data_IF_528630447613
#
_entry.id   IF_528630447613
#
_cell.length_a   1.000
_cell.length_b   1.000
_cell.length_c   1.000
_cell.angle_alpha   90.00
_cell.angle_beta   90.00
_cell.angle_gamma   90.00
#
_symmetry.space_group_name_H-M   'P 1'
#
loop_
_entity.id
_entity.type
_entity.pdbx_description
1 polymer ?
#
# COMPACT_ATOMS: atom_id res chain seq x y z
N UNK A 1 -1.99 -8.30 -26.34
CA UNK A 1 -3.16 -8.85 -25.33
C UNK A 1 -2.48 -8.60 -24.00
N UNK A 2 -3.07 -8.36 -23.42
CA UNK A 2 -2.99 -7.61 -21.64
C UNK A 2 -2.99 -9.14 -20.97
N UNK A 3 -2.15 -8.75 -19.79
CA UNK A 3 -1.33 -9.93 -19.23
C UNK A 3 -2.64 -9.65 -17.93
N UNK A 4 -3.42 -11.27 -17.21
CA UNK A 4 -3.78 -11.13 -16.26
C UNK A 4 -2.89 -11.34 -15.13
N UNK A 5 -3.34 -10.59 -14.22
CA UNK A 5 -2.50 -10.88 -12.59
C UNK A 5 -3.65 -11.43 -11.50
N UNK A 6 -3.33 -11.86 -10.99
CA UNK A 6 -4.45 -12.10 -9.94
C UNK A 6 -3.89 -11.61 -8.26
N UNK A 7 -4.21 -10.78 -7.55
CA UNK A 7 -4.24 -10.91 -6.18
C UNK A 7 -4.91 -11.52 -5.25
N UNK A 8 -4.03 -12.09 -4.04
CA UNK A 8 -4.66 -12.66 -3.05
C UNK A 8 -4.77 -11.84 -1.71
N UNK A 9 -5.65 -11.79 -1.70
CA UNK A 9 -5.97 -10.95 -0.41
C UNK A 9 -6.42 -9.73 -0.74
N UNK A 10 -7.68 -8.72 -0.25
CA UNK A 10 -8.12 -7.37 -0.63
C UNK A 10 -7.76 -6.68 0.81
N UNK A 11 -6.83 -7.12 1.75
CA UNK A 11 -5.96 -6.07 2.00
C UNK A 11 -5.19 -4.50 1.43
N UNK A 12 -4.48 -3.96 2.35
CA UNK A 12 -3.96 -3.02 2.20
C UNK A 12 -3.00 -3.20 1.02
N UNK A 13 -1.78 -3.73 1.40
CA UNK A 13 -1.40 -4.45 0.61
C UNK A 13 -1.75 -5.06 -0.77
N UNK A 14 -2.81 -5.78 -1.01
CA UNK A 14 -3.16 -6.64 -1.88
C UNK A 14 -3.84 -5.26 -2.89
N UNK A 15 -4.58 -4.60 -2.23
CA UNK A 15 -4.95 -3.28 -2.80
C UNK A 15 -4.15 -2.35 -3.37
N UNK A 16 -3.11 -2.65 -3.07
CA UNK A 16 -1.84 -1.43 -3.44
C UNK A 16 -1.17 -1.98 -4.57
N UNK A 17 -1.05 -3.46 -4.73
CA UNK A 17 -0.34 -4.41 -5.64
C UNK A 17 -1.55 -4.11 -6.63
N UNK A 18 -3.12 -4.47 -6.82
CA UNK A 18 -3.85 -4.52 -7.69
C UNK A 18 -3.92 -2.86 -8.07
N UNK A 19 -4.06 -2.10 -7.92
CA UNK A 19 -3.74 -0.41 -8.20
C UNK A 19 -2.55 -0.75 -9.14
N UNK A 20 -1.33 -1.32 -8.74
CA UNK A 20 -0.34 -0.68 -9.74
C UNK A 20 0.20 -1.61 -10.58
N UNK A 21 -0.57 -2.90 -10.33
CA UNK A 21 -0.82 -3.97 -11.93
C UNK A 21 -1.73 -3.31 -12.93
N UNK A 22 -2.78 -2.96 -12.29
CA UNK A 22 -4.02 -2.28 -13.18
C UNK A 22 -3.27 -0.94 -13.96
N UNK A 23 -2.15 0.15 -13.21
CA UNK A 23 -1.88 0.94 -13.99
C UNK A 23 -0.56 0.96 -15.06
N UNK A 24 -0.15 -0.29 -15.01
CA UNK A 24 1.19 -1.18 -15.96
C UNK A 24 -0.35 -1.30 -17.10
N UNK A 25 -1.17 -1.62 -17.13
CA UNK A 25 -2.33 -1.92 -18.26
C UNK A 25 -2.66 -3.71 -18.33
N UNK A 26 -1.95 -4.39 -16.92
CA UNK A 26 -3.09 -5.26 -17.13
C UNK A 26 -4.05 -5.32 -16.32
N UNK A 27 -4.84 -6.76 -16.55
CA UNK A 27 -6.21 -7.01 -16.49
C UNK A 27 -5.98 -7.80 -14.58
N UNK A 28 -6.54 -7.00 -14.16
CA UNK A 28 -6.43 -7.42 -12.85
C UNK A 28 -7.70 -8.20 -11.76
N UNK A 29 -7.65 -9.23 -11.15
CA UNK A 29 -8.12 -9.75 -10.67
C UNK A 29 -7.80 -10.27 -9.28
N UNK A 30 -8.61 -8.86 -7.77
CA UNK A 30 -8.70 -9.82 -6.77
C UNK A 30 -9.24 -9.92 -5.96
N UNK A 31 -8.72 -11.48 -5.35
CA UNK A 31 -9.55 -12.72 -4.31
C UNK A 31 -9.88 -12.02 -2.86
N UNK A 32 -10.94 -11.79 -2.41
CA UNK A 32 -10.92 -11.58 -1.12
C UNK A 32 -12.26 -12.32 -0.52
N UNK A 33 -11.67 -13.15 0.66
CA UNK A 33 -12.46 -14.36 1.44
C UNK A 33 -13.49 -13.79 1.66
N UNK A 34 -13.74 -12.08 2.26
CA UNK A 34 -14.60 -11.59 2.81
C UNK A 34 -15.68 -10.96 2.35
N UNK A 35 -16.71 -10.34 2.28
CA UNK A 35 -17.88 -9.97 1.32
C UNK A 35 -17.09 -8.50 1.35
N UNK A 36 -16.40 -7.79 1.73
CA UNK A 36 -15.55 -6.48 1.67
C UNK A 36 -14.33 -6.29 1.95
N UNK A 37 -13.65 -5.82 1.07
CA UNK A 37 -11.81 -5.77 0.89
C UNK A 37 -12.12 -4.18 2.29
N UNK A 38 -10.35 -4.49 2.26
CA UNK A 38 -10.16 -3.39 3.38
C UNK A 38 -10.29 -3.31 4.79
N UNK A 39 -10.68 -4.93 5.07
CA UNK A 39 -11.46 -5.43 6.55
C UNK A 39 -10.92 -4.80 7.35
N UNK A 40 -9.65 -4.81 7.29
CA UNK A 40 -8.71 -4.88 8.83
C UNK A 40 -8.21 -2.81 8.48
N UNK A 41 -8.39 -2.47 7.57
CA UNK A 41 -8.30 -1.38 7.69
C UNK A 41 -9.21 -0.39 8.60
N UNK A 42 -10.79 -1.08 7.75
CA UNK A 42 -12.15 -0.76 8.69
C UNK A 42 -12.31 -0.64 9.82
N UNK A 43 -11.65 -1.29 10.84
CA UNK A 43 -11.64 -2.29 12.07
C UNK A 43 -10.52 -1.52 12.91
N UNK A 44 -9.46 -1.04 12.57
CA UNK A 44 -8.61 -0.62 13.23
C UNK A 44 -8.67 0.85 13.19
N UNK A 45 -7.77 1.35 14.24
CA UNK A 45 -7.51 2.75 14.61
C UNK A 45 -8.57 3.55 15.09
N UNK A 46 -9.57 2.94 15.47
CA UNK A 46 -10.92 3.21 16.13
C UNK A 46 -11.48 4.42 15.37
N UNK A 47 -11.98 4.85 14.16
CA UNK A 47 -12.21 5.74 13.45
C UNK A 47 -10.94 6.49 12.77
N UNK A 48 -9.82 6.15 12.78
CA UNK A 48 -8.48 6.72 12.43
C UNK A 48 -7.90 5.36 11.58
N UNK A 49 -7.09 6.03 10.66
CA UNK A 49 -5.87 5.12 10.25
C UNK A 49 -4.42 6.08 9.61
N UNK A 50 -3.59 5.37 9.80
CA UNK A 50 -2.34 5.64 10.39
C UNK A 50 -1.94 5.31 8.69
N UNK A 51 -1.23 6.37 8.09
CA UNK A 51 -1.31 5.69 6.75
C UNK A 51 0.46 5.53 6.62
N UNK A 52 1.00 6.40 6.85
CA UNK A 52 2.78 6.22 7.43
C UNK A 52 3.11 7.51 8.14
N UNK A 53 4.47 7.47 8.40
CA UNK A 53 5.52 8.08 8.75
C UNK A 53 5.60 9.13 8.00
N UNK A 54 5.66 10.07 8.69
CA UNK A 54 6.16 11.48 7.90
C UNK A 54 7.64 11.99 8.17
N UNK A 55 8.71 11.03 7.52
CA UNK A 55 9.86 10.98 7.55
C UNK A 55 11.06 10.44 6.50
N UNK A 56 12.26 10.42 6.26
CA UNK A 56 12.85 9.65 5.00
C UNK A 56 12.73 8.18 4.97
N UNK A 57 13.71 8.03 4.05
CA UNK A 57 13.01 6.71 3.93
C UNK A 57 14.59 5.77 4.61
N UNK A 58 15.60 6.48 4.90
CA UNK A 58 16.42 6.05 5.49
C UNK A 58 16.02 5.70 7.32
N UNK A 59 14.80 6.34 7.71
CA UNK A 59 14.49 6.47 9.12
C UNK A 59 13.51 5.14 8.98
N UNK A 60 12.54 5.05 7.89
CA UNK A 60 12.09 3.59 8.24
C UNK A 60 12.97 2.40 8.06
N UNK A 61 14.05 2.54 7.25
CA UNK A 61 14.66 1.33 7.29
C UNK A 61 15.76 0.87 8.98
N UNK A 62 15.65 2.11 9.33
CA UNK A 62 16.56 1.93 10.42
C UNK A 62 15.57 1.54 11.50
N UNK A 63 14.16 1.88 11.66
CA UNK A 63 13.13 1.82 12.26
C UNK A 63 12.78 0.24 12.36
N UNK A 64 13.07 -0.74 11.18
CA UNK A 64 12.82 -1.79 11.20
C UNK A 64 13.63 -2.68 12.22
N UNK A 65 12.90 -3.34 13.00
CA UNK A 65 13.52 -4.35 13.79
C UNK A 65 14.27 -5.27 13.70
N UNK A 66 14.11 -6.13 12.18
CA UNK A 66 14.81 -7.38 11.38
C UNK A 66 14.87 -6.84 10.40
N UNK A 67 15.46 -7.44 9.36
CA UNK A 67 15.97 -7.39 8.15
C UNK A 67 15.45 -6.22 7.32
N UNK A 68 15.58 -4.89 7.68
CA UNK A 68 15.18 -3.41 6.95
C UNK A 68 16.12 -3.92 5.79
N UNK A 69 16.69 -4.23 5.66
CA UNK A 69 17.83 -4.06 3.84
C UNK A 69 16.58 -4.79 3.24
N UNK A 70 15.52 -5.97 3.45
CA UNK A 70 15.05 -6.57 2.59
C UNK A 70 14.15 -5.17 1.59
N UNK A 71 13.85 -4.52 2.75
CA UNK A 71 12.69 -3.51 2.28
C UNK A 71 13.22 -2.70 1.47
N UNK A 72 14.79 -2.33 1.21
CA UNK A 72 15.10 -0.90 0.70
C UNK A 72 14.78 -1.00 -0.64
N UNK A 73 15.00 -1.60 -1.34
CA UNK A 73 14.23 -1.46 -2.80
C UNK A 73 13.34 -1.01 -2.47
N UNK A 74 11.53 -1.52 -1.56
CA UNK A 74 10.07 -1.14 -1.94
C UNK A 74 10.35 0.41 -1.25
N UNK A 75 11.09 0.76 -0.11
CA UNK A 75 11.31 1.64 0.70
C UNK A 75 11.59 2.55 -0.35
N UNK A 76 12.59 2.60 -0.99
CA UNK A 76 13.23 3.90 -1.71
C UNK A 76 12.80 4.21 -2.91
N UNK A 77 11.98 3.17 -3.38
CA UNK A 77 10.98 3.71 -4.81
C UNK A 77 9.54 4.04 -4.36
N UNK A 78 9.34 3.50 -3.39
CA UNK A 78 7.65 4.38 -2.59
C UNK A 78 7.79 4.73 -1.03
N UNK A 79 8.64 5.31 -0.93
CA UNK A 79 8.81 6.29 0.28
C UNK A 79 7.61 7.43 1.18
N UNK A 80 7.99 7.52 2.40
CA UNK A 80 6.34 7.86 2.70
C UNK A 80 5.99 9.26 1.93
N UNK A 81 6.81 10.24 1.46
CA UNK A 81 6.45 11.15 0.47
C UNK A 81 5.42 10.38 -0.52
N UNK A 82 6.00 9.44 -1.45
CA UNK A 82 4.97 8.64 -2.23
C UNK A 82 4.03 8.54 -1.73
N UNK A 83 3.72 8.02 -0.93
CA UNK A 83 2.22 7.70 -0.06
C UNK A 83 1.58 8.50 0.50
N UNK A 84 2.06 9.58 0.85
CA UNK A 84 1.65 10.78 1.30
C UNK A 84 0.95 11.55 -0.03
N UNK A 85 1.77 11.74 -1.14
CA UNK A 85 1.35 12.20 -2.69
C UNK A 85 0.16 11.37 -3.35
N UNK A 86 0.04 9.82 -3.14
CA UNK A 86 -0.72 9.29 -3.70
C UNK A 86 -2.08 9.26 -3.17
N UNK A 87 -2.24 9.43 -2.04
CA UNK A 87 -3.59 9.77 -1.20
C UNK A 87 -3.85 11.15 -1.40
N UNK A 88 -3.07 12.34 -0.90
CA UNK A 88 -3.23 13.45 -1.41
C UNK A 88 -3.97 13.83 -3.04
N UNK A 89 -3.00 12.84 -3.72
CA UNK A 89 -3.42 13.03 -5.22
C UNK A 89 -5.20 12.39 -5.54
N UNK A 90 -5.33 11.78 -4.61
CA UNK A 90 -6.85 11.25 -4.57
C UNK A 90 -7.79 11.83 -3.82
N UNK A 91 -7.05 13.65 -3.06
CA UNK A 91 -8.23 14.08 -2.68
C UNK A 91 -8.40 13.94 -1.09
N UNK A 92 -7.98 13.15 -1.05
CA UNK A 92 -7.50 12.31 0.58
C UNK A 92 -6.72 13.24 1.63
N UNK A 93 -7.30 14.04 2.07
CA UNK A 93 -6.41 15.20 3.23
C UNK A 93 -6.08 14.34 4.30
N UNK A 94 -4.32 14.54 4.89
CA UNK A 94 -3.79 13.37 5.58
C UNK A 94 -3.53 14.53 6.37
N UNK A 95 -3.02 14.29 7.33
CA UNK A 95 -2.35 15.47 8.74
C UNK A 95 -1.46 14.93 9.17
#
# INVERSE_FOLDING_TARGET
MADELIVVGGGAAGMMAAISAAETGAAVRLLERNPKVGRKLYITGKGRCNVTNHCPPEEVLASTPRNGRFLYGAVTRTPPAWVEDFFTGLGVPLK
#
